data_IF_251381163126
#
_entry.id   IF_251381163126
#
_cell.length_a   1.000
_cell.length_b   1.000
_cell.length_c   1.000
_cell.angle_alpha   90.00
_cell.angle_beta   90.00
_cell.angle_gamma   90.00
#
_symmetry.space_group_name_H-M   'P 1'
#
loop_
_entity.id
_entity.type
_entity.pdbx_description
1 polymer ?
#
# COMPACT_ATOMS: atom_id res chain seq x y z
N UNK A 1 17.53 -71.59 -43.70
CA UNK A 1 17.61 -70.68 -42.54
C UNK A 1 16.96 -69.81 -42.42
N UNK A 2 15.64 -68.98 -41.93
CA UNK A 2 15.22 -67.75 -42.30
C UNK A 2 15.24 -67.40 -40.55
N UNK A 3 15.13 -66.21 -40.90
CA UNK A 3 15.40 -65.42 -39.51
C UNK A 3 14.51 -64.31 -39.35
N UNK A 4 13.36 -64.64 -38.78
CA UNK A 4 12.32 -63.92 -38.42
C UNK A 4 12.90 -62.81 -37.57
N UNK A 5 12.49 -61.20 -38.20
CA UNK A 5 12.57 -59.68 -36.83
C UNK A 5 11.04 -59.66 -36.43
N UNK A 6 10.97 -60.00 -35.36
CA UNK A 6 9.74 -59.50 -34.73
C UNK A 6 10.39 -57.91 -34.29
N UNK A 7 9.37 -57.25 -35.07
CA UNK A 7 9.20 -55.52 -34.31
C UNK A 7 8.21 -55.27 -33.49
N UNK A 8 8.44 -55.19 -32.42
CA UNK A 8 7.96 -54.50 -31.19
C UNK A 8 7.21 -53.33 -31.31
N UNK A 9 6.43 -53.22 -31.45
CA UNK A 9 5.12 -51.89 -31.59
C UNK A 9 5.18 -51.15 -29.78
N UNK A 10 6.19 -50.76 -29.61
CA UNK A 10 5.61 -49.60 -28.58
C UNK A 10 4.91 -48.82 -28.61
N UNK A 11 3.57 -48.84 -28.15
CA UNK A 11 2.49 -48.06 -28.56
C UNK A 11 2.35 -46.97 -26.56
N UNK A 12 3.21 -46.32 -27.25
CA UNK A 12 3.40 -45.25 -25.91
C UNK A 12 2.17 -44.61 -25.41
N UNK A 13 1.23 -44.68 -24.66
CA UNK A 13 0.09 -44.31 -23.95
C UNK A 13 0.70 -42.93 -23.40
N UNK A 14 0.49 -41.77 -24.14
CA UNK A 14 0.65 -40.35 -23.77
C UNK A 14 -0.91 -40.37 -23.17
N UNK A 15 -0.64 -40.45 -22.09
CA UNK A 15 -1.84 -39.77 -20.79
C UNK A 15 -1.76 -38.30 -21.01
N UNK A 16 -2.27 -37.79 -21.96
CA UNK A 16 -2.92 -36.43 -22.20
C UNK A 16 -4.29 -36.42 -20.71
N UNK A 17 -2.53 -35.55 -19.52
CA UNK A 17 -3.88 -35.26 -18.35
C UNK A 17 -4.13 -33.54 -19.20
N UNK A 18 -5.44 -33.75 -20.20
CA UNK A 18 -5.96 -32.87 -20.06
C UNK A 18 -6.80 -32.10 -18.26
N UNK A 19 -5.89 -31.44 -17.41
CA UNK A 19 -6.71 -31.18 -16.04
C UNK A 19 -7.72 -30.15 -16.94
N UNK A 20 -8.78 -30.21 -16.72
CA UNK A 20 -9.78 -29.73 -17.03
C UNK A 20 -9.73 -28.37 -16.19
N UNK A 21 -9.00 -27.38 -16.45
CA UNK A 21 -9.14 -26.31 -15.21
C UNK A 21 -10.23 -25.94 -15.49
N UNK A 22 -11.68 -26.01 -15.22
CA UNK A 22 -12.75 -25.56 -14.72
C UNK A 22 -12.47 -23.57 -14.67
N UNK A 23 -13.25 -22.81 -15.49
CA UNK A 23 -12.42 -21.52 -16.01
C UNK A 23 -13.37 -20.89 -14.40
N UNK A 24 -13.11 -20.30 -13.61
CA UNK A 24 -13.68 -20.02 -12.60
C UNK A 24 -14.93 -18.86 -12.96
N UNK A 25 -15.62 -18.89 -12.41
CA UNK A 25 -17.31 -18.21 -12.98
C UNK A 25 -17.12 -17.19 -12.20
N UNK A 26 -17.49 -15.99 -12.48
CA UNK A 26 -17.49 -14.93 -12.11
C UNK A 26 -18.54 -14.20 -12.16
N UNK A 27 -19.69 -14.98 -13.04
CA UNK A 27 -20.95 -14.18 -13.25
C UNK A 27 -21.89 -13.38 -12.27
N UNK A 28 -21.58 -14.26 -11.04
CA UNK A 28 -21.81 -13.31 -10.03
C UNK A 28 -21.26 -12.08 -9.39
N UNK A 29 -19.60 -12.39 -9.82
CA UNK A 29 -19.12 -10.71 -8.98
C UNK A 29 -19.72 -9.83 -10.70
N UNK A 30 -19.75 -10.42 -11.77
CA UNK A 30 -19.90 -9.17 -12.53
C UNK A 30 -21.34 -8.76 -13.07
N UNK A 31 -22.91 -9.59 -12.24
CA UNK A 31 -23.93 -8.80 -11.82
C UNK A 31 -23.69 -8.05 -10.70
N UNK A 32 -22.91 -8.02 -9.66
CA UNK A 32 -22.73 -7.34 -8.89
C UNK A 32 -22.18 -6.15 -8.97
N UNK A 33 -21.44 -6.00 -9.93
CA UNK A 33 -20.47 -4.70 -10.79
C UNK A 33 -21.51 -4.09 -11.53
N UNK A 34 -21.60 -4.92 -12.28
CA UNK A 34 -22.74 -4.37 -13.24
C UNK A 34 -23.81 -3.30 -12.39
N UNK A 35 -24.79 -3.82 -11.57
CA UNK A 35 -25.62 -3.50 -10.83
C UNK A 35 -25.15 -2.14 -10.05
N UNK A 36 -24.00 -1.78 -9.46
CA UNK A 36 -23.02 -0.83 -9.09
C UNK A 36 -22.90 0.12 -9.64
N UNK A 37 -22.30 -0.58 -10.73
CA UNK A 37 -22.01 0.56 -12.33
C UNK A 37 -23.30 1.14 -13.22
N UNK A 38 -24.30 0.57 -12.69
CA UNK A 38 -25.74 1.53 -13.26
C UNK A 38 -26.18 2.15 -12.24
N UNK A 39 -26.15 1.40 -11.02
CA UNK A 39 -26.84 2.89 -9.71
C UNK A 39 -25.72 4.12 -9.30
N UNK A 40 -24.23 3.88 -10.21
CA UNK A 40 -23.34 4.58 -9.69
C UNK A 40 -22.87 4.73 -8.30
N UNK A 41 -22.84 3.50 -7.63
CA UNK A 41 -22.42 3.30 -6.58
C UNK A 41 -21.29 3.31 -6.34
N UNK A 42 -19.82 3.05 -7.07
CA UNK A 42 -18.63 2.43 -6.95
C UNK A 42 -18.04 3.09 -7.97
N UNK A 43 -17.04 3.53 -7.61
CA UNK A 43 -16.09 3.44 -8.52
C UNK A 43 -14.34 3.37 -8.18
N UNK A 44 -13.76 2.54 -9.06
CA UNK A 44 -12.48 1.85 -8.48
C UNK A 44 -12.08 0.61 -9.25
N UNK A 45 -11.15 0.02 -9.20
CA UNK A 45 -11.07 -1.07 -9.99
C UNK A 45 -10.87 -2.46 -8.34
N UNK A 46 -11.35 -3.56 -8.99
CA UNK A 46 -11.31 -4.78 -8.21
C UNK A 46 -10.21 -5.84 -9.35
N UNK A 47 -9.34 -6.41 -8.49
CA UNK A 47 -8.86 -7.14 -9.03
C UNK A 47 -8.99 -8.74 -8.49
N UNK A 48 -8.44 -9.91 -9.02
CA UNK A 48 -8.65 -11.19 -8.13
C UNK A 48 -7.70 -11.62 -8.82
N UNK A 49 -6.29 -12.14 -7.97
CA UNK A 49 -5.18 -13.17 -8.38
C UNK A 49 -5.66 -14.10 -7.54
N UNK A 50 -5.11 -15.75 -8.27
CA UNK A 50 -4.51 -16.68 -7.86
C UNK A 50 -3.22 -17.20 -7.99
N UNK A 51 -2.63 -17.88 -7.16
CA UNK A 51 -1.62 -18.59 -7.31
C UNK A 51 -0.32 -17.25 -8.22
N UNK A 52 -0.47 -15.92 -7.71
CA UNK A 52 0.33 -14.93 -8.67
C UNK A 52 -0.31 -14.35 -10.04
N UNK A 53 -1.07 -15.22 -10.80
CA UNK A 53 -1.77 -14.70 -11.78
C UNK A 53 -3.03 -14.09 -11.70
N UNK A 54 -3.61 -13.00 -12.52
CA UNK A 54 -4.58 -12.24 -12.45
C UNK A 54 -5.80 -12.95 -12.89
N UNK A 55 -6.83 -13.29 -12.18
CA UNK A 55 -7.93 -14.13 -12.84
C UNK A 55 -9.19 -13.74 -13.38
N UNK A 56 -9.22 -12.39 -12.72
CA UNK A 56 -9.99 -11.44 -12.40
C UNK A 56 -9.63 -10.14 -12.56
N UNK A 57 -10.23 -8.97 -13.50
CA UNK A 57 -9.97 -7.75 -13.59
C UNK A 57 -11.13 -7.11 -13.98
N UNK A 58 -11.79 -5.42 -12.73
CA UNK A 58 -12.75 -5.15 -13.52
C UNK A 58 -12.22 -3.73 -12.80
N UNK A 59 -12.77 -2.65 -13.79
CA UNK A 59 -12.36 -1.38 -13.80
C UNK A 59 -13.71 -0.73 -13.95
N UNK A 60 -15.14 0.24 -13.45
CA UNK A 60 -16.14 0.80 -13.21
C UNK A 60 -15.56 2.22 -12.48
N UNK A 61 -16.32 3.29 -13.02
CA UNK A 61 -16.80 4.51 -13.04
C UNK A 61 -15.68 4.87 -13.41
N UNK A 62 -15.19 6.53 -12.51
CA UNK A 62 -14.37 7.49 -13.38
C UNK A 62 -13.22 7.89 -12.41
N UNK A 63 -12.04 7.88 -13.38
CA UNK A 63 -10.86 8.20 -12.55
C UNK A 63 -10.85 10.01 -12.62
N UNK A 64 -11.61 10.71 -13.38
CA UNK A 64 -12.06 12.13 -13.23
C UNK A 64 -13.52 11.95 -13.21
N UNK A 65 -14.45 12.00 -12.60
CA UNK A 65 -15.66 12.37 -12.42
C UNK A 65 -16.76 13.45 -13.19
N UNK A 66 -15.97 14.67 -13.12
CA UNK A 66 -16.20 16.07 -13.50
C UNK A 66 -16.05 16.03 -15.10
N UNK A 67 -14.81 15.19 -15.84
CA UNK A 67 -14.49 15.42 -16.77
C UNK A 67 -15.10 13.99 -18.19
N UNK A 68 -15.58 12.99 -17.33
CA UNK A 68 -16.26 12.03 -17.59
C UNK A 68 -15.32 10.68 -18.09
N UNK A 69 -13.72 11.07 -17.16
CA UNK A 69 -12.44 10.34 -17.73
C UNK A 69 -13.10 8.75 -17.04
N UNK A 70 -13.11 8.07 -17.73
CA UNK A 70 -13.32 6.87 -16.97
C UNK A 70 -12.22 5.95 -16.72
N UNK A 71 -12.67 5.14 -15.58
CA UNK A 71 -11.50 4.20 -14.84
C UNK A 71 -10.99 2.78 -16.03
N UNK A 72 -9.82 2.61 -15.89
CA UNK A 72 -9.29 1.98 -16.92
C UNK A 72 -8.75 0.32 -16.03
N UNK A 73 -8.38 -0.52 -15.97
CA UNK A 73 -7.04 -1.41 -15.77
C UNK A 73 -5.66 -1.59 -15.39
N UNK A 74 -5.02 -0.06 -15.95
CA UNK A 74 -3.76 0.64 -15.32
C UNK A 74 -3.98 2.02 -14.79
N UNK A 75 -5.13 2.27 -14.66
CA UNK A 75 -5.69 3.15 -13.26
C UNK A 75 -4.03 3.37 -12.55
N UNK A 76 -3.86 4.42 -11.90
CA UNK A 76 -3.04 4.67 -10.76
C UNK A 76 -3.77 4.90 -9.64
N UNK A 77 -3.57 4.60 -8.62
CA UNK A 77 -4.29 5.06 -7.14
C UNK A 77 -4.03 5.28 -5.73
N UNK A 78 -4.31 6.58 -5.27
CA UNK A 78 -3.49 7.12 -3.64
C UNK A 78 -3.97 5.80 -3.20
N UNK A 79 -3.34 4.94 -2.30
CA UNK A 79 -3.55 3.66 -1.88
C UNK A 79 -3.20 3.85 0.17
N UNK A 80 -3.53 5.13 0.26
CA UNK A 80 -3.62 5.26 1.78
C UNK A 80 -2.82 4.78 2.74
N UNK A 81 -3.22 3.98 3.58
CA UNK A 81 -3.14 3.60 4.72
C UNK A 81 -1.89 2.31 4.45
N UNK A 82 -1.99 1.28 3.11
CA UNK A 82 -1.52 0.63 2.44
C UNK A 82 0.00 1.02 2.14
N UNK A 83 0.24 2.41 2.32
CA UNK A 83 1.50 2.79 1.81
C UNK A 83 2.58 2.31 3.06
N UNK A 84 2.00 1.74 4.46
CA UNK A 84 2.68 1.55 5.79
C UNK A 84 3.84 0.47 5.31
N UNK A 85 3.24 -0.69 4.92
CA UNK A 85 3.50 -1.42 4.70
C UNK A 85 4.83 -1.51 3.82
N UNK A 86 4.48 -0.37 3.20
CA UNK A 86 6.26 -0.21 2.12
C UNK A 86 7.24 0.42 2.88
N UNK A 87 7.09 1.09 4.18
CA UNK A 87 7.46 1.93 5.02
C UNK A 87 8.12 0.74 5.68
N UNK A 88 7.11 -0.26 6.45
CA UNK A 88 7.62 -1.63 7.25
C UNK A 88 9.12 -2.25 6.33
N UNK A 89 8.34 -2.67 5.08
CA UNK A 89 9.61 -3.16 4.63
C UNK A 89 11.01 -2.30 4.66
N UNK A 90 10.93 -1.11 4.07
CA UNK A 90 12.24 -0.06 4.19
C UNK A 90 12.88 -0.29 5.43
N UNK A 91 11.92 -0.22 6.90
CA UNK A 91 12.28 -0.20 7.90
C UNK A 91 13.03 -1.85 8.24
N UNK A 92 12.59 -3.08 7.69
CA UNK A 92 13.13 -4.14 7.83
C UNK A 92 14.23 -4.38 6.90
N UNK A 93 14.54 -3.42 5.66
CA UNK A 93 15.95 -3.41 4.87
C UNK A 93 17.02 -2.88 5.62
N UNK A 94 16.29 -1.57 6.53
CA UNK A 94 17.64 -0.81 7.38
C UNK A 94 18.38 -1.99 8.36
N UNK A 95 17.13 -2.79 9.07
CA UNK A 95 17.80 -3.58 9.95
C UNK A 95 18.89 -4.60 9.36
N UNK A 96 18.23 -5.10 7.97
CA UNK A 96 18.58 -6.09 7.29
C UNK A 96 20.28 -5.89 6.88
N UNK A 97 20.48 -4.63 6.79
CA UNK A 97 21.42 -3.88 6.32
C UNK A 97 22.16 -3.48 7.07
N UNK A 98 22.51 -3.44 8.53
CA UNK A 98 22.77 -3.09 10.12
C UNK A 98 22.56 -1.58 10.14
N UNK A 99 22.20 -0.89 9.40
CA UNK A 99 21.28 0.56 9.63
C UNK A 99 20.81 0.96 11.00
N UNK A 100 19.80 0.08 10.98
CA UNK A 100 18.96 0.35 12.22
C UNK A 100 18.60 -0.64 13.11
N UNK A 101 18.05 -0.66 14.05
CA UNK A 101 17.88 -2.10 15.07
C UNK A 101 16.16 -1.12 15.66
N UNK A 102 15.58 -2.49 15.74
CA UNK A 102 14.20 -2.68 15.83
C UNK A 102 14.26 -2.05 17.63
N UNK A 103 15.61 -1.87 18.43
CA UNK A 103 15.02 -1.69 19.92
C UNK A 103 15.85 -0.50 19.85
N UNK A 104 16.55 -0.10 19.00
CA UNK A 104 16.96 1.46 18.74
C UNK A 104 15.91 2.95 19.52
N UNK A 105 16.16 3.32 20.15
CA UNK A 105 15.50 4.19 20.40
C UNK A 105 15.01 5.20 19.91
N UNK A 106 13.42 5.94 20.16
CA UNK A 106 13.24 6.99 18.77
C UNK A 106 13.81 8.10 19.05
N UNK A 107 14.44 8.20 21.01
CA UNK A 107 15.38 9.57 21.49
C UNK A 107 16.67 9.93 20.80
N UNK A 108 17.08 8.51 20.12
CA UNK A 108 18.21 9.35 18.74
C UNK A 108 18.13 9.89 18.20
N UNK A 109 17.14 9.90 17.55
CA UNK A 109 16.22 10.92 16.48
C UNK A 109 15.74 11.82 17.06
N UNK A 110 14.65 11.69 17.58
CA UNK A 110 13.58 12.67 18.23
C UNK A 110 13.62 12.78 19.54
N UNK A 111 14.67 13.47 20.56
CA UNK A 111 14.26 13.12 21.64
C UNK A 111 12.93 13.97 22.10
N UNK A 112 12.54 15.31 21.49
CA UNK A 112 11.85 16.08 21.94
C UNK A 112 10.27 15.54 22.45
N UNK A 113 9.96 14.33 21.73
CA UNK A 113 9.21 13.39 21.39
C UNK A 113 8.69 12.91 22.80
N UNK A 114 7.41 12.86 23.43
CA UNK A 114 7.01 12.61 24.99
C UNK A 114 7.79 10.28 24.94
N UNK A 115 8.15 10.63 25.79
CA UNK A 115 8.76 8.75 26.00
C UNK A 115 9.84 8.50 25.10
N UNK A 116 10.23 9.02 24.57
CA UNK A 116 11.02 9.35 23.22
C UNK A 116 11.99 8.14 23.55
N UNK A 117 12.46 8.42 24.89
CA UNK A 117 13.47 7.36 25.35
C UNK A 117 12.85 5.86 25.93
N UNK A 118 11.76 5.50 25.96
CA UNK A 118 11.29 4.00 26.24
C UNK A 118 10.44 4.04 25.17
N UNK A 119 10.53 4.61 23.88
CA UNK A 119 9.83 4.31 22.82
C UNK A 119 10.89 3.70 21.58
N UNK A 120 10.70 2.43 21.04
CA UNK A 120 12.04 1.92 20.07
C UNK A 120 10.98 1.76 18.65
N UNK A 121 11.96 1.58 17.71
CA UNK A 121 11.59 1.23 16.37
C UNK A 121 10.10 0.31 16.65
N UNK A 122 10.32 -0.40 17.09
CA UNK A 122 9.39 -1.66 16.91
C UNK A 122 7.89 -1.02 17.32
N UNK A 123 8.17 -0.50 18.56
CA UNK A 123 6.82 0.21 19.01
C UNK A 123 6.27 0.89 17.95
N UNK A 124 7.09 1.36 17.37
CA UNK A 124 6.00 2.52 16.21
C UNK A 124 5.35 1.73 15.32
N UNK A 125 6.01 0.27 14.63
CA UNK A 125 6.23 -0.28 13.66
C UNK A 125 4.35 -1.23 14.32
N UNK A 126 4.55 -1.31 15.11
CA UNK A 126 2.92 -2.06 16.17
C UNK A 126 2.29 -1.15 16.56
N UNK A 127 2.42 0.08 16.21
CA UNK A 127 1.43 0.60 17.34
C UNK A 127 1.09 0.61 18.60
N UNK A 128 2.36 0.99 19.19
CA UNK A 128 2.39 0.23 20.80
C UNK A 128 3.39 1.57 21.60
N UNK A 129 3.80 2.54 21.02
CA UNK A 129 4.43 3.96 21.31
C UNK A 129 3.76 4.80 22.34
N UNK A 130 1.82 4.61 21.89
CA UNK A 130 1.47 5.29 23.08
C UNK A 130 1.30 6.87 22.14
N UNK A 131 2.02 6.92 21.66
CA UNK A 131 2.30 8.70 20.78
C UNK A 131 0.56 8.89 20.00
N UNK A 132 0.35 9.91 20.18
CA UNK A 132 -1.21 10.38 19.77
C UNK A 132 -1.00 10.39 18.56
N UNK A 133 -2.59 9.84 17.75
CA UNK A 133 -2.51 10.03 16.60
C UNK A 133 -2.86 11.51 15.78
N UNK A 134 -2.46 11.91 15.40
CA UNK A 134 -2.32 13.68 15.09
C UNK A 134 -3.79 14.06 14.39
N UNK A 135 -4.49 12.41 13.15
CA UNK A 135 -5.33 12.51 12.37
C UNK A 135 -6.68 12.89 13.41
N UNK A 136 -6.66 12.33 14.59
CA UNK A 136 -7.96 12.54 15.67
C UNK A 136 -8.08 13.70 16.13
N UNK A 137 -7.20 14.63 15.76
CA UNK A 137 -7.12 16.10 16.12
C UNK A 137 -8.54 16.86 15.72
N UNK A 138 -9.36 17.58 16.08
CA UNK A 138 -10.24 18.39 15.84
C UNK A 138 -10.11 19.25 14.52
N UNK A 139 -8.76 19.93 14.54
CA UNK A 139 -8.47 20.73 13.86
C UNK A 139 -7.29 19.65 12.30
N UNK A 140 -7.74 18.97 12.54
CA UNK A 140 -7.20 17.70 11.48
C UNK A 140 -7.23 18.12 9.98
N UNK A 141 -8.39 18.28 9.74
CA UNK A 141 -8.86 18.63 8.35
C UNK A 141 -8.37 20.22 8.09
N UNK A 142 -8.09 20.97 8.96
CA UNK A 142 -7.99 22.56 8.16
C UNK A 142 -6.41 22.32 7.81
N UNK A 143 -5.65 21.61 7.51
CA UNK A 143 -4.25 21.69 7.23
C UNK A 143 -3.87 19.95 6.47
N UNK A 144 -4.90 19.22 6.06
CA UNK A 144 -4.61 17.98 5.71
C UNK A 144 -4.17 17.60 4.16
N UNK A 145 -4.37 18.66 3.42
CA UNK A 145 -4.03 19.09 2.46
C UNK A 145 -3.12 19.90 2.08
N UNK A 146 -2.28 20.06 3.21
CA UNK A 146 -1.33 20.95 2.85
C UNK A 146 0.12 20.44 3.28
N UNK A 147 1.08 21.02 2.14
CA UNK A 147 2.63 20.34 2.80
C UNK A 147 3.16 20.51 3.65
N UNK A 148 3.39 19.65 4.47
CA UNK A 148 4.14 19.87 6.12
C UNK A 148 5.66 19.33 6.05
N UNK A 149 6.83 20.70 6.44
CA UNK A 149 7.91 20.26 6.78
C UNK A 149 7.98 19.20 7.61
N UNK A 150 9.31 18.59 7.32
CA UNK A 150 9.91 17.39 9.12
C UNK A 150 9.14 17.93 10.18
N UNK A 151 9.85 19.86 10.49
CA UNK A 151 9.88 20.17 11.58
C UNK A 151 7.84 20.54 11.70
N UNK A 152 7.47 20.96 11.10
CA UNK A 152 6.40 21.32 11.11
C UNK A 152 5.75 19.87 12.00
N UNK A 153 5.73 18.28 11.30
CA UNK A 153 4.98 17.51 11.71
C UNK A 153 5.59 16.92 13.12
N UNK A 154 7.08 17.07 13.43
CA UNK A 154 7.38 16.88 14.32
C UNK A 154 6.60 17.60 15.63
N UNK A 155 6.99 18.93 15.21
CA UNK A 155 5.73 19.78 16.26
C UNK A 155 4.65 19.36 16.79
N UNK A 156 3.93 19.00 15.57
CA UNK A 156 2.35 18.60 15.35
C UNK A 156 1.96 17.39 16.31
N UNK A 157 3.15 16.75 16.22
CA UNK A 157 3.27 15.05 16.85
C UNK A 157 3.52 15.46 18.21
N UNK A 158 5.01 16.26 18.65
CA UNK A 158 4.92 16.52 20.00
C UNK A 158 4.05 17.30 21.12
N UNK A 159 3.24 18.05 20.11
CA UNK A 159 2.22 18.62 20.65
C UNK A 159 0.95 17.75 21.31
N UNK A 160 0.40 16.56 20.38
CA UNK A 160 -0.34 15.39 20.35
C UNK A 160 -0.15 14.90 22.00
N UNK A 161 1.13 14.87 22.08
CA UNK A 161 1.99 14.42 23.33
C UNK A 161 1.78 12.71 23.51
N UNK A 162 0.89 11.96 24.53
CA UNK A 162 1.13 10.48 24.88
C UNK A 162 -0.39 9.94 25.16
N UNK A 163 -1.27 9.21 24.67
CA UNK A 163 -2.35 8.76 25.21
C UNK A 163 -1.85 7.87 25.89
N UNK A 164 -1.18 7.10 26.34
CA UNK A 164 -0.93 5.59 26.78
C UNK A 164 0.51 5.50 27.26
N UNK A 165 1.39 4.84 28.29
CA UNK A 165 2.45 4.44 28.29
C UNK A 165 3.00 3.58 27.72
N UNK A 166 4.22 3.35 26.86
CA UNK A 166 4.51 2.60 25.46
C UNK A 166 4.78 1.36 26.14
N UNK A 167 3.94 0.54 25.08
CA UNK A 167 3.99 -0.74 25.60
C UNK A 167 3.36 -1.15 26.09
N UNK A 168 1.92 -0.55 26.68
CA UNK A 168 0.90 -0.99 27.83
C UNK A 168 0.28 -1.52 26.99
N UNK A 169 -0.41 -1.13 25.63
CA UNK A 169 -1.71 -1.28 24.52
C UNK A 169 -1.15 -1.15 23.57
N UNK A 170 -2.18 -1.77 22.56
CA UNK A 170 -1.69 -1.32 20.91
C UNK A 170 -3.00 -0.49 20.34
N UNK A 171 -2.51 0.70 20.31
CA UNK A 171 -3.34 1.55 19.32
C UNK A 171 -2.68 2.36 17.93
N UNK A 172 -3.77 2.36 16.97
CA UNK A 172 -3.47 2.36 15.98
C UNK A 172 -2.94 3.78 15.61
N UNK A 173 -1.57 4.83 15.07
CA UNK A 173 -1.42 6.02 15.02
C UNK A 173 -0.61 6.25 13.82
N UNK A 174 -0.88 7.37 13.30
CA UNK A 174 -0.31 7.57 11.85
C UNK A 174 0.97 8.14 12.05
N UNK A 175 1.21 9.21 13.14
CA UNK A 175 2.18 9.43 14.14
C UNK A 175 3.67 8.78 13.74
N UNK A 176 3.32 7.84 14.12
CA UNK A 176 4.00 6.43 14.43
C UNK A 176 5.09 6.62 12.99
N UNK A 177 3.86 6.49 11.66
CA UNK A 177 4.28 6.09 10.66
C UNK A 177 5.06 7.44 9.96
N UNK A 178 4.49 8.51 10.39
CA UNK A 178 5.47 9.75 9.85
C UNK A 178 6.81 9.88 10.58
N UNK A 179 7.42 9.11 11.69
CA UNK A 179 8.31 9.28 12.33
C UNK A 179 8.92 8.22 11.57
N UNK A 180 8.52 7.06 11.69
CA UNK A 180 9.32 6.00 10.45
C UNK A 180 9.89 5.90 9.57
N UNK A 181 8.91 7.48 8.28
CA UNK A 181 9.57 7.82 7.43
C UNK A 181 10.54 8.59 7.43
N UNK A 182 10.65 9.57 8.64
CA UNK A 182 11.55 10.33 9.10
C UNK A 182 12.74 9.59 9.14
N UNK A 183 12.32 8.82 10.32
CA UNK A 183 14.00 7.48 10.46
C UNK A 183 14.50 7.16 9.79
N UNK A 184 13.70 6.95 8.55
CA UNK A 184 14.43 6.03 7.25
C UNK A 184 15.36 7.00 6.38
N UNK A 185 14.63 8.69 6.17
CA UNK A 185 15.13 9.21 5.56
C UNK A 185 16.38 9.32 6.43
N UNK A 186 16.57 10.08 7.76
CA UNK A 186 17.51 10.13 8.35
C UNK A 186 18.81 9.32 8.40
N UNK A 187 18.37 7.62 8.71
CA UNK A 187 18.92 6.69 8.31
C UNK A 187 20.22 6.69 6.91
N UNK A 188 19.39 6.53 5.66
CA UNK A 188 19.71 6.52 4.63
C UNK A 188 20.02 7.59 3.92
N UNK A 189 20.18 9.05 4.45
CA UNK A 189 20.45 10.31 4.25
C UNK A 189 20.13 10.55 2.30
N UNK A 190 18.73 9.88 2.30
CA UNK A 190 18.14 9.78 1.19
C UNK A 190 16.19 10.00 1.57
N UNK A 191 15.80 10.93 0.06
CA UNK A 191 14.37 10.94 0.46
C UNK A 191 13.58 9.55 0.33
N UNK A 192 12.17 9.63 1.09
CA UNK A 192 11.24 8.17 1.18
C UNK A 192 10.69 7.98 -0.46
N UNK A 193 11.16 8.95 -1.03
CA UNK A 193 10.66 8.16 -2.51
C UNK A 193 11.69 7.79 -3.35
N UNK A 194 13.01 8.32 -2.99
CA UNK A 194 14.08 7.80 -3.59
C UNK A 194 14.19 6.41 -3.13
N UNK A 195 14.11 6.26 -1.48
CA UNK A 195 13.99 4.94 -1.12
C UNK A 195 13.24 3.72 -1.30
N UNK A 196 12.16 4.49 -1.75
CA UNK A 196 11.21 3.47 -2.18
C UNK A 196 11.34 2.73 -3.74
N UNK A 197 11.35 3.61 -4.50
CA UNK A 197 12.14 3.39 -5.81
C UNK A 197 13.65 2.61 -6.34
N UNK A 198 14.68 3.04 -4.60
CA UNK A 198 15.55 2.19 -5.21
C UNK A 198 15.88 1.02 -4.53
N UNK A 199 15.06 0.51 -3.52
CA UNK A 199 15.13 -0.41 -2.39
C UNK A 199 13.47 -1.64 -2.82
N UNK A 200 12.83 -0.92 -3.40
CA UNK A 200 11.48 -1.57 -3.86
C UNK A 200 10.67 -1.59 -5.12
N UNK A 201 10.76 -0.43 -5.53
CA UNK A 201 9.53 -0.54 -7.10
C UNK A 201 10.49 -0.66 -8.10
N UNK A 202 12.31 -0.55 -8.29
CA UNK A 202 12.88 -0.90 -9.09
C UNK A 202 13.27 -2.54 -9.13
N UNK A 203 13.54 -2.93 -8.14
CA UNK A 203 14.31 -4.26 -8.17
C UNK A 203 13.07 -5.40 -8.04
N UNK A 204 12.00 -5.03 -8.13
CA UNK A 204 10.57 -5.63 -8.28
C UNK A 204 10.07 -5.84 -9.26
N UNK A 205 10.37 -4.79 -10.11
CA UNK A 205 9.79 -4.06 -11.04
C UNK A 205 8.32 -3.44 -11.19
N UNK A 206 8.19 -3.02 -10.35
CA UNK A 206 6.54 -1.99 -9.87
C UNK A 206 6.68 -0.38 -10.62
N UNK A 207 6.34 -0.35 -11.59
CA UNK A 207 6.82 0.80 -12.30
C UNK A 207 5.56 1.43 -12.46
N UNK A 208 4.81 1.43 -11.68
CA UNK A 208 3.50 2.53 -11.03
C UNK A 208 3.23 2.60 -9.82
N UNK A 209 4.36 2.10 -9.06
CA UNK A 209 4.75 1.97 -7.58
C UNK A 209 5.60 3.09 -7.10
N UNK A 210 5.02 4.40 -7.29
CA UNK A 210 5.76 5.71 -6.31
C UNK A 210 5.37 6.38 -5.15
N UNK A 211 6.26 7.44 -4.47
CA UNK A 211 5.37 8.24 -3.79
C UNK A 211 4.44 9.65 -4.39
N UNK A 212 3.61 9.67 -3.82
CA UNK A 212 2.40 10.60 -4.69
C UNK A 212 2.82 12.13 -4.21
N UNK A 213 2.53 12.90 -5.33
CA UNK A 213 2.33 14.39 -4.99
C UNK A 213 1.50 15.13 -5.37
N UNK A 214 0.99 14.87 -6.01
CA UNK A 214 -0.32 15.53 -6.67
C UNK A 214 -0.80 14.74 -8.03
N UNK A 215 -2.26 14.49 -8.01
CA UNK A 215 -3.19 14.05 -8.85
C UNK A 215 -3.09 14.66 -10.33
N UNK A 216 -2.21 13.75 -11.16
CA UNK A 216 -2.14 13.85 -12.87
C UNK A 216 -2.92 13.06 -13.52
N UNK A 217 -4.20 13.68 -13.84
CA UNK A 217 -4.81 12.57 -14.68
C UNK A 217 -4.13 12.41 -16.11
N UNK A 218 -3.37 13.14 -16.93
CA UNK A 218 -2.80 13.22 -18.06
C UNK A 218 -1.63 11.78 -17.25
N UNK A 219 -1.58 11.04 -16.39
CA UNK A 219 -0.79 9.90 -16.21
C UNK A 219 -1.10 9.00 -15.40
N UNK A 220 -2.64 8.81 -15.88
CA UNK A 220 -3.97 7.99 -15.65
C UNK A 220 -4.29 7.71 -14.15
N UNK A 221 -3.73 8.81 -13.40
CA UNK A 221 -4.38 8.67 -11.76
C UNK A 221 -5.72 9.33 -11.88
N UNK A 222 -6.09 8.50 -10.67
CA UNK A 222 -7.42 8.46 -10.18
C UNK A 222 -7.82 9.75 -9.22
N UNK A 223 -8.12 10.60 -9.41
CA UNK A 223 -8.77 11.78 -8.04
C UNK A 223 -9.59 10.33 -6.91
N UNK A 224 -10.06 11.07 -5.83
CA UNK A 224 -10.38 10.73 -4.51
C UNK A 224 -11.84 11.11 -4.62
N UNK A 225 -12.99 9.69 -4.56
CA UNK A 225 -13.95 11.11 -4.37
C UNK A 225 -14.88 10.38 -3.02
N UNK A 226 -15.34 11.16 -2.61
CA UNK A 226 -16.91 10.48 -1.35
C UNK A 226 -18.10 10.46 -2.17
N UNK A 227 -18.61 9.76 -1.23
CA UNK A 227 -20.42 9.41 -1.85
C UNK A 227 -20.87 10.01 -0.58
N UNK A 228 -22.22 10.60 -1.11
CA UNK A 228 -23.29 11.25 -0.24
C UNK A 228 -24.21 11.87 -0.91
N UNK A 229 -24.73 10.88 -1.67
CA UNK A 229 -26.15 11.03 -2.49
C UNK A 229 -25.46 11.28 -4.40
N UNK A 230 -24.55 11.98 -3.97
CA UNK A 230 -23.42 12.33 -5.13
C UNK A 230 -21.89 11.78 -5.07
N UNK A 231 -21.36 12.11 -6.14
CA UNK A 231 -19.98 12.09 -5.96
C UNK A 231 -18.97 13.20 -5.73
N UNK A 232 -18.74 13.91 -4.66
CA UNK A 232 -18.11 14.74 -4.66
C UNK A 232 -15.89 14.64 -4.58
N UNK A 233 -15.38 15.11 -5.15
CA UNK A 233 -13.88 15.01 -5.52
C UNK A 233 -13.55 15.58 -3.59
N UNK A 234 -12.88 14.35 -3.37
CA UNK A 234 -12.06 14.40 -1.95
C UNK A 234 -10.85 14.39 -1.25
N UNK A 235 -10.17 16.00 -1.48
CA UNK A 235 -8.87 16.20 -1.85
C UNK A 235 -7.53 15.46 -1.03
#
# INVERSE_FOLDING_TARGET
MKKTFLIALAVGLLQLNSGYTLAQDFSKANQVFDSLDFHNKYMGTVMIAKNGEKVYSRSIGFADFEKGQKLNENTKFKIGSISKMFTSVLIMKAVEEGKLQLDQKLSDFYPQIPNADKITVDMLLNHRSGIHNFTDDENYLSYSTEPKSEEEMIAIIQKGGSDFEPNSKAAYSNSNYILLTFILEKTYESSYGELLAKKISQPLGLENTELFESVDISQNEAKSYAYNGTWKVEN
#
